data_IF_513757150664
#
_entry.id   IF_513757150664
#
_cell.length_a   1.000
_cell.length_b   1.000
_cell.length_c   1.000
_cell.angle_alpha   90.00
_cell.angle_beta   90.00
_cell.angle_gamma   90.00
#
_symmetry.space_group_name_H-M   'P 1'
#
loop_
_entity.id
_entity.type
_entity.pdbx_description
1 polymer ?
#
# COMPACT_ATOMS: atom_id res chain seq x y z
N UNK A 1 -11.11 2.90 -20.33
CA UNK A 1 -10.93 1.56 -18.71
C UNK A 1 -10.13 2.10 -17.74
N UNK A 2 -10.24 2.53 -16.28
CA UNK A 2 -8.61 2.87 -16.03
C UNK A 2 -8.04 1.68 -15.62
N UNK A 3 -6.72 2.33 -15.49
CA UNK A 3 -5.58 0.94 -15.50
C UNK A 3 -5.49 0.73 -14.09
N UNK A 4 -4.97 -0.82 -14.18
CA UNK A 4 -4.65 -1.34 -12.45
C UNK A 4 -4.13 -0.24 -11.98
N UNK A 5 -2.89 0.28 -11.82
CA UNK A 5 -2.52 1.30 -11.01
C UNK A 5 -3.25 2.65 -10.43
N UNK A 6 -4.32 3.02 -11.51
CA UNK A 6 -5.38 4.06 -11.21
C UNK A 6 -6.20 3.34 -10.29
N UNK A 7 -6.71 2.19 -10.68
CA UNK A 7 -7.49 1.51 -10.01
C UNK A 7 -7.02 1.35 -8.34
N UNK A 8 -6.11 0.62 -8.45
CA UNK A 8 -5.10 0.40 -7.49
C UNK A 8 -5.11 1.60 -6.01
N UNK A 9 -4.76 3.26 -7.05
CA UNK A 9 -4.62 4.54 -6.34
C UNK A 9 -6.09 4.47 -5.48
N UNK A 10 -7.13 4.37 -6.49
CA UNK A 10 -8.52 4.98 -5.88
C UNK A 10 -8.97 3.91 -4.40
N UNK A 11 -8.50 2.44 -4.67
CA UNK A 11 -9.11 1.53 -3.95
C UNK A 11 -8.07 2.11 -2.35
N UNK A 12 -7.09 2.43 -2.87
CA UNK A 12 -6.24 2.75 -1.12
C UNK A 12 -5.96 4.39 -0.81
N UNK A 13 -6.69 5.10 -1.34
CA UNK A 13 -7.22 6.04 -0.55
C UNK A 13 -7.65 6.59 0.74
N UNK A 14 -8.31 6.19 0.90
CA UNK A 14 -9.39 5.92 2.47
C UNK A 14 -8.10 5.35 3.18
N UNK A 15 -7.25 4.38 2.75
CA UNK A 15 -6.18 4.18 3.74
C UNK A 15 -4.75 4.73 3.42
N UNK A 16 -4.63 5.61 2.46
CA UNK A 16 -3.21 6.34 2.24
C UNK A 16 -4.01 7.26 3.05
N UNK A 17 -4.83 7.79 3.46
CA UNK A 17 -5.29 9.07 4.47
C UNK A 17 -5.17 8.85 5.65
N UNK A 18 -4.64 7.77 6.67
CA UNK A 18 -4.85 7.57 7.61
C UNK A 18 -3.13 7.50 8.10
N UNK A 19 -1.97 7.45 7.33
CA UNK A 19 -1.02 6.87 7.32
C UNK A 19 -0.39 8.70 7.56
N UNK A 20 -0.55 9.04 8.97
CA UNK A 20 -0.32 10.27 8.86
C UNK A 20 0.43 10.97 8.36
N UNK A 21 2.03 10.24 8.34
CA UNK A 21 3.10 10.64 7.90
C UNK A 21 3.78 11.00 6.09
N UNK A 22 3.65 12.05 5.69
CA UNK A 22 3.91 12.21 4.18
C UNK A 22 4.79 11.01 3.86
N UNK A 23 5.50 10.55 4.02
CA UNK A 23 6.28 9.38 3.26
C UNK A 23 5.53 8.54 3.18
N UNK A 24 4.66 7.86 4.65
CA UNK A 24 4.19 6.89 4.62
C UNK A 24 3.23 6.95 3.70
N UNK A 25 2.64 7.95 3.58
CA UNK A 25 1.53 8.28 2.10
C UNK A 25 1.65 7.70 0.71
N UNK A 26 3.15 8.51 0.16
CA UNK A 26 3.85 8.22 -0.72
C UNK A 26 4.49 6.69 -1.24
N UNK A 27 4.50 6.00 0.14
CA UNK A 27 5.02 4.37 -0.22
C UNK A 27 4.15 3.67 -0.30
N UNK A 28 2.86 3.56 0.42
CA UNK A 28 2.18 2.60 0.58
C UNK A 28 1.55 2.07 -0.60
N UNK A 29 1.23 2.91 -2.04
CA UNK A 29 0.75 2.77 -2.94
C UNK A 29 1.64 1.76 -3.61
N UNK A 30 2.98 2.42 -3.34
CA UNK A 30 4.45 1.61 -4.30
C UNK A 30 4.39 0.27 -3.59
N UNK A 31 4.16 0.20 -2.56
CA UNK A 31 4.74 -1.49 -1.38
C UNK A 31 3.75 -2.30 -2.01
N UNK A 32 2.05 -1.49 -1.92
CA UNK A 32 1.27 -2.49 -2.30
C UNK A 32 1.46 -2.71 -3.77
N UNK A 33 1.80 -1.80 -4.82
CA UNK A 33 1.67 -1.99 -6.28
C UNK A 33 2.67 -3.39 -6.17
N UNK A 34 3.95 -3.00 -5.58
CA UNK A 34 4.86 -4.25 -5.92
C UNK A 34 4.60 -5.65 -5.48
N UNK A 35 3.65 -5.70 -4.25
CA UNK A 35 3.41 -6.91 -4.27
C UNK A 35 2.47 -7.65 -4.32
N UNK A 36 0.70 -6.75 -5.05
CA UNK A 36 0.06 -7.50 -6.20
C UNK A 36 0.42 -7.30 -7.49
N UNK A 37 1.32 -6.78 -7.60
CA UNK A 37 1.71 -6.70 -9.22
C UNK A 37 2.45 -7.58 -9.90
N UNK A 38 2.66 -7.81 -11.37
CA UNK A 38 3.08 -9.20 -12.32
C UNK A 38 4.42 -9.49 -11.53
N UNK A 39 4.48 -9.61 -10.39
CA UNK A 39 5.92 -10.39 -10.15
C UNK A 39 5.41 -11.59 -9.55
N UNK A 40 6.65 -12.89 -9.78
CA UNK A 40 6.45 -13.90 -8.59
C UNK A 40 7.08 -13.83 -7.31
N UNK A 41 8.16 -12.73 -6.80
CA UNK A 41 8.66 -12.59 -5.97
C UNK A 41 8.36 -11.47 -4.99
N UNK A 42 7.59 -11.54 -4.03
CA UNK A 42 7.41 -10.71 -3.05
C UNK A 42 8.00 -10.12 -2.33
N UNK A 43 9.08 -9.74 -2.80
CA UNK A 43 10.24 -9.56 -1.35
C UNK A 43 10.60 -7.99 -2.15
N UNK A 44 10.99 -7.43 -0.97
CA UNK A 44 11.31 -6.13 -0.99
C UNK A 44 12.23 -5.32 -2.38
N UNK A 45 13.74 -6.16 -2.60
CA UNK A 45 14.87 -6.01 -3.02
C UNK A 45 13.92 -6.01 -4.69
N UNK A 46 13.15 -7.49 -5.03
CA UNK A 46 12.20 -7.44 -6.74
C UNK A 46 12.15 -6.09 -6.82
N UNK A 47 10.97 -5.96 -5.64
CA UNK A 47 9.82 -4.94 -5.94
C UNK A 47 10.94 -3.46 -6.32
N UNK A 48 11.82 -3.35 -5.46
CA UNK A 48 12.43 -1.67 -5.86
C UNK A 48 13.12 -1.98 -6.80
N UNK A 49 14.02 -3.43 -7.58
CA UNK A 49 14.21 -3.15 -8.73
C UNK A 49 13.25 -2.90 -9.86
N UNK A 50 11.83 -3.26 -9.73
CA UNK A 50 11.26 -3.13 -10.88
C UNK A 50 10.92 -1.63 -11.21
N UNK A 51 10.75 -0.93 -9.45
CA UNK A 51 9.73 0.12 -9.54
C UNK A 51 10.84 1.53 -9.60
N UNK A 52 12.08 1.58 -9.04
CA UNK A 52 13.29 1.97 -8.83
C UNK A 52 14.36 1.48 -7.40
N UNK A 53 15.79 1.02 -8.02
CA UNK A 53 16.40 0.61 -7.36
C UNK A 53 16.61 1.65 -5.78
N UNK A 54 16.54 2.56 -5.77
CA UNK A 54 17.03 3.78 -4.97
C UNK A 54 15.58 3.57 -3.53
N UNK A 55 14.37 2.96 -3.99
CA UNK A 55 13.31 2.49 -3.02
C UNK A 55 13.80 1.32 -1.98
N UNK A 56 14.31 0.70 -2.12
CA UNK A 56 15.02 -0.21 -1.44
C UNK A 56 15.19 -0.17 0.14
N UNK A 57 15.61 1.08 0.58
CA UNK A 57 15.60 1.88 1.81
C UNK A 57 14.54 2.57 2.05
N UNK A 58 13.98 3.12 1.01
CA UNK A 58 12.45 3.46 1.50
C UNK A 58 11.38 2.62 1.56
N UNK A 59 11.15 1.46 1.26
CA UNK A 59 10.27 0.34 1.47
C UNK A 59 10.82 -0.33 2.86
N UNK A 60 11.99 -0.54 2.95
CA UNK A 60 12.58 -0.79 3.89
C UNK A 60 11.92 0.09 5.46
N UNK A 61 12.34 1.41 5.10
CA UNK A 61 11.71 2.33 6.16
C UNK A 61 10.32 2.31 6.39
N UNK A 62 9.87 2.42 5.52
CA UNK A 62 8.49 2.39 5.20
C UNK A 62 7.88 1.25 6.33
N UNK A 63 7.77 -0.06 6.26
CA UNK A 63 7.59 -1.02 6.83
C UNK A 63 8.09 -1.25 8.24
N UNK A 64 9.42 -1.09 8.33
CA UNK A 64 10.34 -1.11 9.34
C UNK A 64 10.34 0.06 10.27
N UNK A 65 9.97 1.31 10.19
CA UNK A 65 9.84 2.49 10.78
C UNK A 65 8.55 2.58 11.88
N UNK A 66 8.93 2.34 13.13
CA UNK A 66 8.15 2.28 13.68
C UNK A 66 6.52 3.20 14.49
N UNK A 67 5.84 2.85 15.00
CA UNK A 67 4.85 3.63 15.84
C UNK A 67 3.92 3.83 14.19
N UNK A 68 3.59 2.98 13.40
CA UNK A 68 2.29 3.07 12.52
C UNK A 68 0.69 2.70 14.00
N UNK A 69 0.11 3.76 13.40
CA UNK A 69 -1.04 3.22 14.40
C UNK A 69 -1.87 2.18 13.25
N UNK A 70 -2.23 1.08 14.30
CA UNK A 70 -2.66 -0.01 12.88
C UNK A 70 -4.62 0.00 13.35
N UNK A 71 -4.94 0.57 14.51
CA UNK A 71 -6.27 0.64 14.54
C UNK A 71 -6.99 1.16 13.62
N UNK A 72 -6.58 2.71 13.16
CA UNK A 72 -7.51 3.30 12.27
C UNK A 72 -7.46 2.85 10.70
N UNK A 73 -6.19 1.82 10.35
CA UNK A 73 -6.42 1.02 9.00
C UNK A 73 -6.77 -0.11 9.12
N UNK A 74 -6.97 -1.21 10.32
CA UNK A 74 -7.96 -1.92 10.65
C UNK A 74 -9.32 -1.72 10.63
N UNK A 75 -9.71 -0.80 10.96
CA UNK A 75 -11.38 -0.28 11.22
C UNK A 75 -11.64 0.49 9.88
N UNK A 76 -10.90 0.87 8.80
CA UNK A 76 -11.19 1.22 7.13
C UNK A 76 -10.84 -0.01 6.68
N UNK A 77 -9.89 -1.25 6.46
CA UNK A 77 -10.26 -2.71 6.21
C UNK A 77 -11.17 -3.34 6.70
N UNK A 78 -12.15 -2.90 7.91
CA UNK A 78 -13.23 -3.89 8.31
C UNK A 78 -14.70 -3.75 7.14
N UNK A 79 -14.48 -2.12 7.41
CA UNK A 79 -15.20 -0.99 6.64
C UNK A 79 -15.30 -1.56 4.73
N UNK A 80 -13.98 -1.80 4.65
CA UNK A 80 -14.15 -2.02 2.84
C UNK A 80 -14.43 -3.41 2.82
N UNK A 81 -13.93 -4.38 3.77
CA UNK A 81 -14.33 -5.94 3.23
C UNK A 81 -15.71 -5.57 3.26
N UNK A 82 -16.19 -5.51 4.71
CA UNK A 82 -17.84 -5.10 4.23
C UNK A 82 -18.78 -4.96 3.78
N UNK A 83 -18.19 -3.71 2.60
CA UNK A 83 -18.59 -3.18 1.56
C UNK A 83 -18.71 -4.23 0.25
N UNK A 84 -17.18 -4.63 0.33
CA UNK A 84 -16.95 -5.29 -0.76
C UNK A 84 -17.94 -6.98 -0.77
N UNK A 85 -18.54 -7.34 0.44
CA UNK A 85 -18.72 -8.68 0.58
C UNK A 85 -20.53 -8.59 0.09
N UNK A 86 -21.17 -7.01 0.49
CA UNK A 86 -22.23 -6.94 0.41
C UNK A 86 -22.75 -6.71 1.77
N UNK A 87 -22.25 -6.41 2.15
CA UNK A 87 -22.68 -5.58 3.89
C UNK A 87 -23.14 -4.26 3.74
N UNK A 88 -23.42 -3.76 4.50
CA UNK A 88 -24.39 -2.32 4.72
C UNK A 88 -23.74 -1.27 4.69
#
# INVERSE_FOLDING_TARGET
MASWDEALGAFLKPFVALLGHKKRRQMCPLYVAGLIGPGERKSMRPMAERLDPARYDRFHHFISDGLWDEVPIEAELARTADRLVGGA
#
